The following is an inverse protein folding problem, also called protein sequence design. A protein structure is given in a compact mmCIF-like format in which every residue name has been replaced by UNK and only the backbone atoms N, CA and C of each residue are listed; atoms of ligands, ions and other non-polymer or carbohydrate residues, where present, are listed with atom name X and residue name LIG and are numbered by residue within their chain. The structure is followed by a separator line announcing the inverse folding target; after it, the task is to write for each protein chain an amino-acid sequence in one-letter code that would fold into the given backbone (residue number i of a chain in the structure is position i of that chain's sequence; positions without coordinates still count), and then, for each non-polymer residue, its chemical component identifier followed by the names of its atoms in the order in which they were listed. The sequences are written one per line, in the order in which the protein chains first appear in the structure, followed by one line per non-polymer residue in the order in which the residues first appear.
data_IF_059607167563
#
_entry.id   IF_059607167563
#
_cell.length_a   1.000
_cell.length_b   1.000
_cell.length_c   1.000
_cell.angle_alpha   90.00
_cell.angle_beta   90.00
_cell.angle_gamma   90.00
#
_symmetry.space_group_name_H-M   'P 1'
#
loop_
_entity.id
_entity.type
_entity.pdbx_description
1 polymer ?
#
# COMPACT_ATOMS: atom_id res chain seq x y z
N UNK A 1 2.74 9.76 -12.52
CA UNK A 1 2.49 9.75 -10.86
C UNK A 1 0.80 10.01 -10.35
N UNK A 2 0.11 9.09 -9.34
CA UNK A 2 -1.39 9.24 -9.04
C UNK A 2 -1.53 10.60 -8.18
N UNK A 3 -0.22 11.20 -7.70
CA UNK A 3 -0.72 12.22 -6.97
C UNK A 3 0.08 13.31 -7.74
N UNK A 4 -0.04 14.84 -7.36
CA UNK A 4 0.93 16.24 -8.08
C UNK A 4 2.18 15.87 -7.84
N UNK A 5 2.78 15.52 -6.23
CA UNK A 5 4.20 15.46 -6.34
C UNK A 5 4.53 14.47 -5.41
N UNK A 6 3.43 14.00 -4.09
CA UNK A 6 3.43 13.12 -3.47
C UNK A 6 1.70 13.05 -2.32
N UNK A 7 1.45 12.11 -2.24
CA UNK A 7 0.06 11.52 -1.36
C UNK A 7 0.80 11.70 0.03
N UNK A 8 -0.20 12.09 0.80
CA UNK A 8 -0.21 11.47 2.47
C UNK A 8 0.48 10.01 2.94
N UNK A 9 1.64 10.39 3.26
CA UNK A 9 2.21 8.93 3.52
C UNK A 9 2.50 8.62 4.79
N UNK A 10 3.56 7.46 5.67
CA UNK A 10 3.80 7.63 6.71
C UNK A 10 5.25 9.07 6.68
N UNK A 11 5.04 9.98 7.49
CA UNK A 11 6.09 10.96 7.78
C UNK A 11 6.14 11.95 6.53
N UNK A 12 5.14 11.91 5.99
CA UNK A 12 4.64 13.02 5.07
C UNK A 12 3.34 13.26 5.37
N UNK A 13 2.68 14.70 6.10
CA UNK A 13 1.76 14.71 6.77
C UNK A 13 0.68 15.35 5.61
N UNK A 14 -0.11 15.42 5.53
CA UNK A 14 -1.29 16.79 4.43
C UNK A 14 -2.52 16.90 5.93
N UNK A 15 -2.62 18.28 5.77
CA UNK A 15 -4.01 18.49 6.10
C UNK A 15 -4.92 17.87 5.46
N UNK A 16 -6.10 16.99 6.34
CA UNK A 16 -6.98 16.47 5.93
C UNK A 16 -8.10 15.84 7.60
N UNK A 17 -9.48 15.56 6.92
CA UNK A 17 -10.20 14.71 7.46
C UNK A 17 -10.65 13.48 7.24
N UNK A 18 -10.43 12.63 8.64
CA UNK A 18 -11.45 11.59 8.28
C UNK A 18 -12.36 11.11 9.14
N UNK A 19 -13.21 10.11 8.67
CA UNK A 19 -14.29 9.76 9.37
C UNK A 19 -14.06 7.66 9.35
N UNK A 20 -14.55 7.60 10.08
CA UNK A 20 -14.60 6.15 10.34
C UNK A 20 -16.06 5.40 10.98
N UNK A 21 -16.94 5.32 10.06
CA UNK A 21 -18.40 4.80 10.94
C UNK A 21 -18.40 3.21 10.88
N UNK A 22 -18.54 2.30 12.15
CA UNK A 22 -18.42 0.97 12.44
C UNK A 22 -19.90 0.55 12.77
N UNK A 23 -20.63 0.43 11.87
CA UNK A 23 -22.27 0.06 11.70
C UNK A 23 -22.51 -1.59 13.24
N UNK A 24 -21.09 -1.96 12.66
CA UNK A 24 -20.99 -3.61 13.71
C UNK A 24 -19.38 -3.92 14.16
N UNK A 25 -19.81 -5.00 14.54
CA UNK A 25 -18.22 -5.61 14.58
C UNK A 25 -17.80 -5.92 13.43
N UNK A 26 -18.47 -6.78 12.36
CA UNK A 26 -18.17 -6.87 10.84
C UNK A 26 -18.18 -5.95 10.20
N UNK A 27 -18.39 -5.06 10.15
CA UNK A 27 -18.43 -3.74 8.89
C UNK A 27 -18.10 -2.91 9.07
N UNK A 28 -17.25 -1.85 8.43
CA UNK A 28 -16.76 -0.61 8.67
C UNK A 28 -16.72 0.24 7.28
N UNK A 29 -17.05 1.71 7.50
CA UNK A 29 -16.39 2.75 5.86
C UNK A 29 -15.85 3.66 7.02
N UNK A 30 -15.28 3.83 5.81
CA UNK A 30 -14.14 5.18 5.83
C UNK A 30 -14.46 6.04 4.82
N UNK A 31 -14.21 7.32 5.07
CA UNK A 31 -13.97 8.53 4.01
C UNK A 31 -12.84 9.43 4.45
N UNK A 32 -11.90 9.63 3.28
CA UNK A 32 -11.06 10.87 3.75
C UNK A 32 -11.07 11.86 2.85
N UNK A 33 -10.31 12.87 3.20
CA UNK A 33 -10.03 13.83 2.36
C UNK A 33 -9.20 14.93 2.88
N UNK A 34 -7.77 14.98 2.03
CA UNK A 34 -6.94 15.55 2.38
C UNK A 34 -6.52 16.39 1.52
N UNK A 35 -5.58 17.13 1.67
CA UNK A 35 -4.44 17.98 0.75
C UNK A 35 -3.90 17.20 -0.45
N UNK A 36 -4.23 17.66 -1.79
CA UNK A 36 -3.75 16.84 -2.96
C UNK A 36 -2.05 16.71 -2.88
N UNK A 37 -1.47 17.98 -2.14
CA UNK A 37 0.28 17.79 -2.53
C UNK A 37 0.41 17.91 -1.55
N UNK A 38 1.07 17.07 -0.87
CA UNK A 38 1.66 17.56 1.03
C UNK A 38 3.00 18.59 0.56
N UNK A 39 3.61 18.76 -0.52
CA UNK A 39 4.46 19.82 -0.56
C UNK A 39 4.11 21.24 -0.68
N UNK A 40 2.83 21.33 -1.08
CA UNK A 40 1.73 22.67 -0.74
C UNK A 40 3.05 23.34 -2.20
N UNK A 41 3.88 23.42 -2.65
CA UNK A 41 4.17 23.76 -4.09
C UNK A 41 3.83 23.15 -5.11
N UNK A 42 3.41 24.10 -6.20
CA UNK A 42 2.75 23.32 -7.31
C UNK A 42 4.20 22.95 -8.52
N UNK A 43 5.01 23.74 -7.63
CA UNK A 43 6.46 23.36 -8.80
C UNK A 43 7.57 22.23 -8.08
N UNK A 44 6.93 21.85 -6.64
CA UNK A 44 7.74 20.70 -6.10
C UNK A 44 8.90 21.26 -5.12
N UNK A 45 8.22 22.16 -4.86
CA UNK A 45 9.13 22.66 -4.19
C UNK A 45 8.94 22.24 -2.81
N UNK A 46 9.78 21.21 -2.13
CA UNK A 46 9.76 20.58 -0.78
C UNK A 46 10.45 21.19 0.48
N UNK A 47 10.61 22.45 0.51
CA UNK A 47 10.59 23.96 0.91
C UNK A 47 9.72 24.35 1.96
N UNK A 48 8.60 24.91 1.20
CA UNK A 48 7.46 25.07 1.87
C UNK A 48 6.53 23.87 3.04
N UNK A 49 6.57 22.78 3.19
CA UNK A 49 6.05 22.28 4.10
C UNK A 49 7.08 21.68 4.98
N UNK A 50 8.32 21.57 4.37
CA UNK A 50 9.53 20.75 4.92
C UNK A 50 9.55 20.64 6.46
N UNK A 51 8.66 21.05 7.09
CA UNK A 51 8.91 21.02 8.57
C UNK A 51 7.15 19.90 9.14
N UNK A 52 6.30 20.04 8.20
CA UNK A 52 5.11 19.31 7.86
C UNK A 52 3.89 20.24 9.07
N UNK A 53 4.37 21.66 9.05
CA UNK A 53 3.49 22.27 9.72
C UNK A 53 2.78 23.22 8.80
N UNK A 54 2.51 22.96 7.83
CA UNK A 54 2.21 24.03 7.03
C UNK A 54 0.59 23.37 7.15
N UNK A 55 -0.10 24.31 7.45
CA UNK A 55 -1.39 23.67 7.52
C UNK A 55 -2.45 24.38 6.43
N UNK A 56 -2.40 24.78 5.40
CA UNK A 56 -3.38 24.88 4.40
C UNK A 56 -4.49 24.63 3.51
N UNK A 57 -4.86 25.31 3.01
CA UNK A 57 -6.04 24.01 2.06
C UNK A 57 -6.63 25.32 1.08
N UNK A 58 -5.95 24.52 -0.01
CA UNK A 58 -6.44 25.04 -1.60
C UNK A 58 -6.16 26.22 -2.49
N UNK A 59 -4.62 25.48 -2.60
CA UNK A 59 -3.01 26.47 -3.40
C UNK A 59 -3.45 25.63 -4.67
N UNK A 60 -4.53 25.47 -5.21
CA UNK A 60 -4.71 24.65 -6.77
C UNK A 60 -4.62 23.79 -6.55
N UNK A 61 -3.64 23.01 -5.77
CA UNK A 61 -3.21 21.52 -5.95
C UNK A 61 -4.36 20.55 -5.83
N UNK A 62 -5.53 20.61 -6.33
CA UNK A 62 -6.68 19.74 -5.72
C UNK A 62 -6.54 19.30 -4.74
N UNK A 63 -7.46 18.17 -4.24
CA UNK A 63 -7.85 17.21 -3.14
C UNK A 63 -7.35 16.19 -3.29
N UNK A 64 -7.35 14.95 -2.44
CA UNK A 64 -7.23 13.32 -2.23
C UNK A 64 -8.00 13.35 -1.41
N UNK A 65 -9.00 12.63 -2.31
CA UNK A 65 -9.90 11.68 -1.59
C UNK A 65 -9.89 10.40 -1.82
N UNK A 66 -10.48 9.75 -0.53
CA UNK A 66 -10.68 7.87 -0.59
C UNK A 66 -11.90 7.40 0.29
N UNK A 67 -12.54 6.35 0.01
CA UNK A 67 -13.45 6.02 0.00
C UNK A 67 -13.08 4.65 0.71
N UNK A 68 -13.45 4.02 1.41
CA UNK A 68 -13.27 2.42 1.79
C UNK A 68 -14.32 2.27 3.04
N UNK A 69 -14.72 0.78 1.80
CA UNK A 69 -15.60 -0.28 2.76
C UNK A 69 -14.88 -1.33 3.33
N UNK A 70 -14.97 -2.11 4.74
CA UNK A 70 -14.18 -3.00 5.22
C UNK A 70 -15.48 -4.48 5.71
N UNK A 71 -14.83 -5.08 5.75
CA UNK A 71 -15.43 -6.54 6.44
C UNK A 71 -14.25 -7.23 6.96
N UNK A 72 -14.97 -7.22 8.22
CA UNK A 72 -14.25 -7.98 9.42
C UNK A 72 -14.94 -9.70 9.69
N UNK A 73 -14.30 -10.85 9.39
CA UNK A 73 -14.72 -11.99 9.32
C UNK A 73 -14.06 -12.79 10.60
N UNK A 74 -15.20 -13.64 11.38
CA UNK A 74 -14.90 -13.98 12.84
C UNK A 74 -13.45 -13.25 13.34
N UNK A 75 -13.77 -12.30 13.82
CA UNK A 75 -13.10 -10.72 14.42
C UNK A 75 -13.73 -10.72 15.70
N UNK A 76 -15.15 -10.86 15.81
CA UNK A 76 -15.87 -10.76 17.41
C UNK A 76 -14.89 -12.06 18.41
N UNK A 77 -15.11 -10.86 19.81
CA UNK A 77 -14.36 -11.45 20.97
C UNK A 77 -14.78 -13.07 20.98
N UNK A 78 -15.49 -13.61 20.78
CA UNK A 78 -16.81 -14.86 21.13
C UNK A 78 -16.56 -15.72 19.93
N UNK A 79 -15.58 -15.23 18.57
CA UNK A 79 -15.75 -15.66 17.22
C UNK A 79 -14.45 -16.98 17.24
N UNK A 80 -14.82 -18.15 17.24
CA UNK A 80 -13.98 -19.53 16.90
C UNK A 80 -13.59 -19.79 15.62
N UNK A 81 -13.94 -19.22 14.75
CA UNK A 81 -13.67 -19.07 13.23
C UNK A 81 -12.22 -18.25 12.64
N UNK A 82 -12.11 -18.49 11.84
CA UNK A 82 -10.84 -18.27 10.70
C UNK A 82 -10.79 -16.99 10.98
N UNK A 83 -10.21 -15.92 11.40
CA UNK A 83 -10.07 -14.54 10.88
C UNK A 83 -10.08 -14.13 9.70
N UNK A 84 -10.26 -13.06 8.97
CA UNK A 84 -10.25 -12.31 8.10
C UNK A 84 -10.39 -10.94 7.82
N UNK A 85 -10.01 -10.09 6.86
CA UNK A 85 -10.29 -8.62 6.87
C UNK A 85 -10.35 -8.84 5.01
N UNK A 86 -11.54 -7.94 4.41
CA UNK A 86 -11.72 -7.83 3.21
C UNK A 86 -12.13 -6.00 3.12
N UNK A 87 -11.19 -5.62 2.01
CA UNK A 87 -11.49 -4.56 2.07
C UNK A 87 -11.68 -3.91 0.42
N UNK A 88 -12.90 -3.00 -0.10
CA UNK A 88 -13.01 -2.83 -1.17
C UNK A 88 -12.91 -1.21 -1.42
N UNK A 89 -12.02 -0.01 -2.21
CA UNK A 89 -11.94 0.82 -1.89
C UNK A 89 -11.76 1.61 -3.23
N UNK A 90 -11.75 3.02 -3.28
CA UNK A 90 -11.59 3.67 -4.06
C UNK A 90 -10.70 5.39 -3.80
N UNK A 91 -10.12 5.86 -4.49
CA UNK A 91 -9.52 6.91 -4.51
C UNK A 91 -9.53 7.80 -5.79
N UNK A 92 -9.66 9.33 -5.66
CA UNK A 92 -9.67 10.35 -6.74
C UNK A 92 -8.62 11.31 -6.34
N UNK A 93 -7.91 11.94 -7.27
CA UNK A 93 -7.31 13.46 -6.56
C UNK A 93 -8.25 14.71 -8.17
N UNK A 94 -8.24 15.85 -7.44
CA UNK A 94 -8.88 16.43 -7.93
C UNK A 94 -8.15 17.88 -8.60
N UNK A 95 -6.32 17.51 -8.81
CA UNK A 95 -5.33 18.31 -9.47
C UNK A 95 -5.74 18.09 -10.88
N UNK A 96 -4.65 18.61 -11.93
CA UNK A 96 -4.55 18.75 -13.43
C UNK A 96 -3.42 17.59 -13.18
N UNK A 97 -3.76 16.74 -13.95
CA UNK A 97 -2.63 15.51 -14.81
C UNK A 97 -2.46 15.47 -16.16
N UNK A 98 -0.87 15.57 -16.40
CA UNK A 98 -0.38 15.06 -17.80
C UNK A 98 -0.94 13.71 -18.44
N UNK A 99 -1.43 13.59 -19.65
CA UNK A 99 -1.56 12.91 -20.35
C UNK A 99 0.02 12.03 -20.80
N UNK A 100 -0.04 10.65 -20.46
CA UNK A 100 1.32 10.19 -20.86
C UNK A 100 1.61 9.98 -22.21
N UNK A 101 0.77 10.06 -23.44
CA UNK A 101 0.90 10.07 -24.67
C UNK A 101 1.20 11.50 -25.43
N UNK A 102 1.18 12.79 -24.34
CA UNK A 102 0.96 14.21 -25.13
C UNK A 102 0.22 14.82 -25.05
N UNK A 103 -1.42 13.99 -24.87
CA UNK A 103 -2.48 15.03 -24.95
C UNK A 103 -2.43 15.81 -24.23
N UNK A 104 -4.16 16.43 -24.15
CA UNK A 104 -3.94 17.54 -23.68
C UNK A 104 -4.39 17.41 -21.88
N UNK A 105 -3.87 17.56 -20.92
CA UNK A 105 -4.48 17.50 -19.62
C UNK A 105 -5.65 17.14 -18.98
N UNK A 106 -5.48 16.45 -18.05
CA UNK A 106 -6.99 15.61 -17.43
C UNK A 106 -7.15 16.34 -16.21
N UNK A 107 -8.33 16.64 -16.19
CA UNK A 107 -9.27 17.37 -14.52
C UNK A 107 -9.32 15.99 -14.09
N UNK A 108 -8.34 15.65 -13.39
CA UNK A 108 -8.02 14.67 -11.95
C UNK A 108 -7.67 13.25 -12.16
N UNK A 109 -7.87 12.44 -11.48
CA UNK A 109 -7.38 11.17 -11.76
C UNK A 109 -7.99 10.18 -10.42
N UNK A 110 -8.47 9.24 -11.04
CA UNK A 110 -8.99 8.35 -10.21
C UNK A 110 -8.44 6.59 -9.95
N UNK A 111 -9.05 5.97 -9.20
CA UNK A 111 -8.56 4.52 -9.23
C UNK A 111 -9.24 3.47 -8.27
N UNK A 112 -9.37 2.23 -8.16
CA UNK A 112 -9.91 1.62 -7.26
C UNK A 112 -9.05 0.55 -7.00
N UNK A 113 -9.28 -0.17 -5.56
CA UNK A 113 -8.79 -1.05 -5.28
C UNK A 113 -9.65 -2.12 -4.22
N UNK A 114 -8.93 -3.02 -4.15
CA UNK A 114 -9.72 -3.92 -3.75
C UNK A 114 -8.19 -4.82 -2.25
N UNK A 115 -8.69 -5.68 -0.91
CA UNK A 115 -7.89 -6.38 -0.65
C UNK A 115 -8.46 -7.20 0.21
N UNK A 116 -7.91 -8.67 0.67
CA UNK A 116 -8.23 -9.56 1.41
C UNK A 116 -6.92 -10.36 1.88
N UNK A 117 -7.37 -10.46 3.42
CA UNK A 117 -6.02 -11.69 3.97
C UNK A 117 -7.09 -12.06 4.85
N UNK A 118 -6.93 -13.53 4.86
CA UNK A 118 -7.55 -14.56 5.85
C UNK A 118 -6.66 -15.24 6.37
N UNK A 119 -7.24 -16.00 7.20
CA UNK A 119 -6.33 -16.90 7.84
C UNK A 119 -7.04 -18.10 7.37
N UNK A 120 -6.09 -19.56 6.97
CA UNK A 120 -6.93 -20.34 6.18
C UNK A 120 -6.23 -21.73 6.92
N UNK A 121 -5.27 -21.56 7.91
CA UNK A 121 -5.49 -22.81 8.92
C UNK A 121 -4.63 -22.06 9.98
N UNK A 122 -4.97 -22.77 11.77
CA UNK A 122 -4.60 -22.46 12.52
C UNK A 122 -4.18 -23.39 13.43
N UNK A 123 -2.96 -23.30 13.68
CA UNK A 123 -2.12 -24.15 14.18
C UNK A 123 -2.55 -24.18 16.40
N UNK A 124 -2.32 -22.96 16.89
CA UNK A 124 -2.59 -23.11 18.38
C UNK A 124 -2.83 -21.35 18.45
N UNK A 125 -3.82 -20.89 19.11
CA UNK A 125 -4.12 -19.65 19.20
C UNK A 125 -3.60 -19.13 18.07
N UNK A 126 -2.81 -18.43 18.31
CA UNK A 126 -2.93 -16.80 16.85
C UNK A 126 -1.75 -17.73 15.81
N UNK A 127 -1.31 -18.76 16.01
CA UNK A 127 -0.30 -19.36 15.25
C UNK A 127 -0.99 -19.89 14.41
N UNK A 128 -0.76 -19.91 12.99
CA UNK A 128 -1.26 -20.45 11.70
C UNK A 128 -0.89 -19.84 10.03
N UNK A 129 -1.36 -20.22 9.59
CA UNK A 129 -1.03 -19.82 7.95
C UNK A 129 -2.54 -18.52 7.72
N UNK A 130 -1.85 -17.87 7.35
CA UNK A 130 -2.71 -16.90 6.38
C UNK A 130 -2.40 -16.11 4.92
N UNK A 131 -3.11 -16.17 4.06
CA UNK A 131 -3.19 -15.31 2.82
C UNK A 131 -3.67 -14.68 2.67
N UNK A 132 -3.23 -13.47 1.65
CA UNK A 132 -3.64 -12.05 1.17
C UNK A 132 -2.94 -12.04 -0.30
N UNK A 133 -4.44 -11.02 -0.49
CA UNK A 133 -4.73 -10.25 -1.86
C UNK A 133 -4.61 -8.98 -1.25
N UNK A 134 -3.91 -8.24 -2.21
CA UNK A 134 -4.09 -6.47 -2.69
C UNK A 134 -4.15 -6.16 -4.49
N UNK A 135 -4.97 -5.82 -5.04
CA UNK A 135 -4.69 -4.99 -6.80
C UNK A 135 -5.54 -3.57 -6.45
N UNK A 136 -4.95 -3.03 -7.15
CA UNK A 136 -5.37 -1.77 -7.36
C UNK A 136 -5.12 -1.30 -8.98
N UNK A 137 -6.04 -0.25 -9.17
CA UNK A 137 -6.60 -0.16 -11.12
C UNK A 137 -6.21 1.40 -10.92
N UNK A 138 -5.77 1.86 -12.13
CA UNK A 138 -5.92 3.72 -12.14
C UNK A 138 -5.89 3.72 -13.85
N UNK A 139 -6.20 4.75 -14.53
CA UNK A 139 -6.10 5.23 -16.02
C UNK A 139 -5.31 5.17 -16.60
N UNK A 140 -5.05 4.25 -17.35
CA UNK A 140 -3.92 4.15 -18.36
C UNK A 140 -2.91 5.42 -19.20
N UNK A 141 -3.87 6.25 -19.33
CA UNK A 141 -3.58 7.52 -19.78
C UNK A 141 -2.97 8.42 -19.26
N UNK A 142 -3.20 8.44 -17.99
CA UNK A 142 -2.55 9.49 -17.18
C UNK A 142 -1.96 8.90 -15.54
N UNK A 143 -2.09 7.37 -15.98
CA UNK A 143 -1.47 7.02 -14.52
C UNK A 143 0.01 6.03 -15.21
N UNK A 144 1.60 5.96 -14.57
CA UNK A 144 2.45 5.50 -14.97
C UNK A 144 2.09 3.53 -14.30
N UNK A 145 1.28 3.83 -13.70
CA UNK A 145 1.01 1.97 -13.03
C UNK A 145 -0.45 1.87 -13.37
N UNK A 146 -1.13 1.41 -14.10
CA UNK A 146 -2.50 1.35 -14.56
C UNK A 146 -3.23 0.04 -13.85
N UNK A 147 -1.91 -1.04 -13.53
CA UNK A 147 -2.71 -1.68 -12.28
C UNK A 147 -1.39 -2.40 -11.57
N UNK A 148 -1.54 -3.00 -10.21
CA UNK A 148 -1.02 -3.67 -9.62
C UNK A 148 -1.59 -4.97 -8.75
N UNK A 149 -0.96 -5.66 -8.53
CA UNK A 149 -1.14 -6.68 -7.72
C UNK A 149 -0.31 -6.90 -6.44
N UNK A 150 -0.97 -7.83 -5.67
CA UNK A 150 0.32 -8.39 -4.78
C UNK A 150 -0.20 -9.69 -4.39
N UNK A 151 0.16 -10.59 -3.90
CA UNK A 151 -0.39 -11.93 -3.31
C UNK A 151 0.89 -12.36 -2.35
N UNK A 152 0.17 -13.33 -1.56
CA UNK A 152 1.05 -14.21 -0.70
C UNK A 152 0.54 -14.66 0.84
N UNK A 153 1.70 -15.12 1.75
CA UNK A 153 1.05 -15.63 2.84
C UNK A 153 2.09 -15.57 4.09
N UNK A 154 1.69 -15.47 5.03
CA UNK A 154 1.85 -15.66 6.52
C UNK A 154 2.14 -16.21 7.30
N UNK A 155 2.84 -16.81 7.74
CA UNK A 155 3.02 -17.98 8.72
C UNK A 155 3.72 -17.15 10.12
N UNK A 156 2.68 -17.35 11.24
CA UNK A 156 2.86 -17.24 12.44
C UNK A 156 3.41 -18.28 12.99
N UNK A 157 4.59 -18.92 13.54
CA UNK A 157 5.15 -19.88 14.49
C UNK A 157 5.53 -21.11 13.60
N UNK A 158 6.17 -20.96 12.39
CA UNK A 158 5.82 -22.27 11.67
C UNK A 158 7.26 -22.81 12.18
N UNK A 159 8.72 -22.67 12.72
CA UNK A 159 9.91 -22.75 13.17
C UNK A 159 9.27 -23.65 14.62
N UNK A 160 9.61 -24.55 15.06
CA UNK A 160 9.53 -25.24 16.89
C UNK A 160 10.29 -24.48 17.23
N UNK A 161 9.44 -23.91 18.26
CA UNK A 161 10.19 -23.13 19.77
C UNK A 161 10.58 -21.47 19.35
N UNK A 162 9.69 -20.96 17.96
CA UNK A 162 10.00 -19.84 17.44
C UNK A 162 8.33 -19.55 17.30
N UNK A 163 7.55 -19.65 18.46
CA UNK A 163 6.10 -19.50 18.47
C UNK A 163 5.27 -18.28 17.97
N UNK A 164 6.14 -17.27 18.03
CA UNK A 164 5.88 -15.98 17.68
C UNK A 164 6.12 -15.25 16.36
N UNK A 165 7.46 -16.00 15.77
CA UNK A 165 7.99 -15.32 14.64
C UNK A 165 7.01 -15.60 13.14
N UNK A 166 7.59 -15.14 12.28
CA UNK A 166 6.62 -14.96 11.46
C UNK A 166 7.66 -15.24 10.19
N UNK A 167 7.18 -16.11 9.00
CA UNK A 167 7.43 -16.48 8.10
C UNK A 167 6.55 -15.86 6.98
N UNK A 168 6.95 -15.18 6.11
CA UNK A 168 6.43 -14.54 5.10
C UNK A 168 7.03 -14.74 3.22
N UNK A 169 6.34 -14.76 2.63
CA UNK A 169 6.72 -14.84 1.14
C UNK A 169 5.23 -14.30 0.63
N UNK A 170 5.88 -13.59 -0.66
CA UNK A 170 5.20 -12.17 -1.24
C UNK A 170 5.70 -12.25 -2.60
N UNK A 171 4.70 -12.12 -3.67
CA UNK A 171 4.94 -11.46 -4.79
C UNK A 171 4.15 -9.80 -5.26
N UNK A 172 4.90 -9.44 -5.85
CA UNK A 172 4.31 -8.18 -6.16
C UNK A 172 4.54 -7.98 -7.89
N UNK A 173 3.47 -7.60 -8.54
CA UNK A 173 4.20 -7.00 -9.59
C UNK A 173 2.85 -5.70 -10.09
N UNK A 174 3.31 -5.20 -10.76
CA UNK A 174 3.09 -3.53 -11.52
C UNK A 174 3.44 -3.64 -12.70
N UNK A 175 2.09 -3.56 -13.08
CA UNK A 175 2.04 -3.24 -14.87
C UNK A 175 2.29 -1.44 -15.18
N UNK A 176 2.90 -1.45 -16.10
CA UNK A 176 3.15 0.52 -16.67
C UNK A 176 2.49 0.47 -17.80
N UNK A 177 1.44 1.23 -17.80
CA UNK A 177 0.79 1.83 -18.97
C UNK A 177 1.36 2.15 -20.06
N UNK A 178 0.47 1.06 -20.72
CA UNK A 178 1.05 1.08 -22.45
C UNK A 178 1.14 2.58 -23.44
N UNK A 179 0.57 3.43 -22.86
CA UNK A 179 0.97 4.95 -22.79
C UNK A 179 2.06 5.53 -22.75
N UNK A 180 2.97 4.91 -21.70
CA UNK A 180 4.21 4.64 -21.49
C UNK A 180 5.06 4.02 -21.85
N UNK A 181 5.63 4.73 -23.58
CA UNK A 181 5.97 3.56 -24.31
C UNK A 181 7.55 3.38 -23.66
N UNK A 182 8.08 2.07 -23.83
CA UNK A 182 9.82 1.58 -23.45
C UNK A 182 9.36 1.00 -21.98
N UNK A 183 8.00 0.98 -21.62
CA UNK A 183 8.65 -0.02 -20.45
C UNK A 183 7.22 -1.09 -20.62
N UNK A 184 7.57 -2.11 -19.42
CA UNK A 184 6.48 -3.19 -19.39
C UNK A 184 5.74 -3.20 -18.15
N UNK A 185 6.34 -4.03 -17.12
CA UNK A 185 5.93 -4.46 -15.88
C UNK A 185 7.02 -5.00 -15.21
N UNK A 186 7.10 -4.90 -13.65
CA UNK A 186 8.10 -5.13 -13.19
C UNK A 186 7.51 -5.92 -11.84
N UNK A 187 8.07 -6.67 -11.43
CA UNK A 187 7.35 -8.10 -10.29
C UNK A 187 8.48 -8.49 -9.49
N UNK A 188 8.47 -8.28 -8.28
CA UNK A 188 9.24 -8.73 -6.81
C UNK A 188 8.67 -9.64 -6.53
N UNK A 189 9.41 -10.87 -5.62
CA UNK A 189 9.31 -12.12 -5.10
C UNK A 189 9.79 -11.70 -3.92
N UNK A 190 9.75 -11.70 -2.47
CA UNK A 190 10.28 -11.61 -1.51
C UNK A 190 9.66 -13.05 -0.36
N UNK A 191 10.98 -13.31 0.06
CA UNK A 191 10.67 -13.89 1.24
C UNK A 191 11.64 -13.41 2.86
N UNK A 192 10.61 -13.16 3.40
CA UNK A 192 10.90 -12.86 4.59
C UNK A 192 10.54 -13.10 5.77
N UNK A 193 11.88 -13.13 6.99
CA UNK A 193 11.20 -14.04 8.24
C UNK A 193 11.47 -12.87 9.78
N UNK A 194 10.21 -12.78 10.22
CA UNK A 194 10.57 -11.99 11.68
C UNK A 194 10.33 -12.61 12.38
N UNK A 195 11.76 -12.33 13.52
CA UNK A 195 12.24 -12.82 14.70
C UNK A 195 11.94 -11.86 15.23
N UNK A 196 11.35 -12.25 16.57
CA UNK A 196 10.82 -11.40 17.67
C UNK A 196 11.74 -11.58 19.14
N UNK A 197 12.67 -10.43 19.41
CA UNK A 197 13.60 -11.25 20.07
C UNK A 197 13.20 -10.62 21.75
N UNK A 198 11.96 -9.52 21.50
CA UNK A 198 11.63 -9.43 22.59
C UNK A 198 9.85 -8.33 22.10
N UNK A 199 9.59 -7.82 22.87
CA UNK A 199 8.50 -6.84 22.77
C UNK A 199 8.64 -5.70 22.42
N UNK A 200 10.41 -4.98 22.41
CA UNK A 200 10.52 -3.84 22.08
C UNK A 200 11.63 -4.15 20.62
N UNK A 201 11.83 -4.96 20.73
CA UNK A 201 12.61 -5.47 19.71
C UNK A 201 12.89 -6.91 18.31
N UNK A 202 12.50 -6.19 17.32
CA UNK A 202 12.58 -7.44 15.99
C UNK A 202 13.21 -6.98 14.77
N UNK A 203 14.01 -8.44 14.21
CA UNK A 203 14.97 -7.97 13.31
C UNK A 203 14.37 -9.09 12.29
N UNK A 204 14.25 -9.11 10.66
CA UNK A 204 13.36 -9.30 10.17
C UNK A 204 14.45 -9.14 8.84
N UNK A 205 15.35 -10.41 8.47
CA UNK A 205 15.74 -10.32 7.25
C UNK A 205 15.14 -10.79 6.14
N UNK A 206 15.18 -10.47 4.99
CA UNK A 206 14.68 -10.67 3.53
C UNK A 206 15.50 -10.46 2.56
N UNK A 207 14.97 -11.45 1.58
CA UNK A 207 15.52 -11.42 0.45
C UNK A 207 14.20 -10.91 -0.64
N UNK A 208 14.76 -10.67 -1.70
CA UNK A 208 14.09 -10.16 -2.75
C UNK A 208 14.38 -10.50 -4.49
N UNK A 209 14.27 -11.10 -5.06
CA UNK A 209 13.93 -11.35 -6.57
C UNK A 209 13.06 -10.39 -7.19
N UNK A 210 13.69 -9.17 -7.64
CA UNK A 210 13.38 -7.90 -8.79
C UNK A 210 13.64 -8.35 -10.34
N UNK A 211 12.37 -8.94 -10.78
CA UNK A 211 12.64 -8.73 -12.29
C UNK A 211 12.29 -7.78 -13.42
N UNK A 212 13.00 -7.14 -14.09
CA UNK A 212 12.62 -5.78 -15.31
C UNK A 212 12.39 -4.82 -13.67
N UNK A 213 13.62 -4.81 -13.07
CA UNK A 213 13.86 -3.43 -12.65
C UNK A 213 13.87 -2.02 -13.44
N UNK A 214 12.55 -1.56 -12.92
CA UNK A 214 11.79 0.13 -13.39
C UNK A 214 11.00 -0.13 -14.91
N UNK A 215 11.03 -1.91 -14.95
CA UNK A 215 10.43 -2.05 -16.08
C UNK A 215 10.64 -2.25 -17.66
N UNK A 216 12.09 -1.17 -17.80
CA UNK A 216 12.39 -0.60 -18.74
C UNK A 216 12.75 -1.66 -19.95
N UNK A 217 13.10 -3.34 -19.21
CA UNK A 217 14.08 -4.10 -20.15
C UNK A 217 15.10 -3.69 -20.24
N UNK A 218 16.35 -2.90 -19.98
CA UNK A 218 17.38 -2.22 -20.11
C UNK A 218 18.45 -3.03 -19.16
N UNK A 219 18.14 -3.51 -18.19
CA UNK A 219 18.20 -3.99 -16.40
C UNK A 219 18.01 -5.43 -16.46
N UNK A 220 19.44 -6.18 -16.12
CA UNK A 220 19.05 -7.36 -15.71
C UNK A 220 17.97 -7.73 -14.08
N UNK A 221 17.99 -9.15 -13.87
CA UNK A 221 16.69 -8.93 -12.81
C UNK A 221 18.06 -9.21 -11.58
N UNK A 222 17.58 -9.02 -10.56
CA UNK A 222 18.47 -8.09 -9.55
C UNK A 222 18.12 -9.39 -8.21
N UNK A 223 19.11 -9.45 -7.45
CA UNK A 223 19.13 -10.30 -6.15
C UNK A 223 19.26 -9.38 -5.14
N UNK A 224 18.09 -8.64 -4.40
CA UNK A 224 18.40 -8.06 -3.10
C UNK A 224 18.90 -8.55 -1.69
N UNK A 225 19.43 -8.17 -0.96
CA UNK A 225 19.35 -8.84 0.90
C UNK A 225 18.79 -7.75 1.44
N UNK A 226 17.96 -8.06 2.17
CA UNK A 226 17.56 -6.68 2.98
C UNK A 226 17.51 -6.69 4.22
N UNK A 227 17.68 -6.48 5.59
CA UNK A 227 17.24 -6.54 6.99
C UNK A 227 16.86 -5.33 7.47
N UNK A 228 15.41 -5.40 8.39
CA UNK A 228 14.73 -4.29 8.84
C UNK A 228 15.12 -5.10 10.24
N UNK A 229 15.13 -3.81 11.22
CA UNK A 229 15.18 -3.76 12.50
C UNK A 229 13.82 -2.51 12.97
N UNK A 230 13.44 -3.08 13.73
CA UNK A 230 12.18 -2.36 14.84
C UNK A 230 12.51 -2.53 15.92
N UNK A 231 12.57 -1.36 16.43
CA UNK A 231 13.23 -1.04 18.45
C UNK A 231 11.47 0.38 18.47
N UNK A 232 11.04 0.00 19.55
CA UNK A 232 10.39 0.84 20.76
C UNK A 232 10.97 0.73 21.99
N UNK A 233 10.78 1.67 22.60
CA UNK A 233 11.39 2.83 23.29
C UNK A 233 10.47 3.41 24.56
#
# INVERSE_FOLDING_TARGET
MNTVNTGPAFYIPALGLRLLWEPSDSWYGRVGVFDGDTFDSPEGDNTVNRHGLHLELGNSQGTFGMVEVGYRHNQAEDADGLLGTYKLGGWWHSGEFDDLRGGPSHDGIQGVYASGEQMVYREYGDQGLSLFVRAGFAPEDRSAIDYSFQVGLNYVGLIPGRDIDTTILGLSHAHISDDLPGRTSETVVEAAYEFVMSDDFIIQPSVQWVSDPGATGDLDDALVLGLRVSLSF
#
